data_IF_198558388993
#
_entry.id   IF_198558388993
#
_cell.length_a   1.000
_cell.length_b   1.000
_cell.length_c   1.000
_cell.angle_alpha   90.00
_cell.angle_beta   90.00
_cell.angle_gamma   90.00
#
_symmetry.space_group_name_H-M   'P 1'
#
loop_
_entity.id
_entity.type
_entity.pdbx_description
1 polymer ?
#
# COMPACT_ATOMS: atom_id res chain seq x y z
N UNK A 1 -12.63 78.98 45.99
CA UNK A 1 -12.91 77.74 45.03
C UNK A 1 -11.87 76.39 45.78
N UNK A 2 -12.51 75.38 46.05
CA UNK A 2 -11.86 74.14 46.92
C UNK A 2 -11.33 73.46 45.37
N UNK A 3 -9.91 73.40 45.75
CA UNK A 3 -9.33 72.51 45.00
C UNK A 3 -9.77 71.07 44.54
N UNK A 4 -10.03 70.72 43.58
CA UNK A 4 -10.66 68.84 43.69
C UNK A 4 -9.22 68.02 43.74
N UNK A 5 -8.90 67.49 44.75
CA UNK A 5 -8.03 66.55 45.24
C UNK A 5 -7.84 65.39 44.35
N UNK A 6 -6.83 65.16 42.98
CA UNK A 6 -7.16 64.23 42.20
C UNK A 6 -7.19 63.03 42.30
N UNK A 7 -7.87 62.22 41.73
CA UNK A 7 -7.97 61.31 41.73
C UNK A 7 -7.06 60.28 41.81
N UNK A 8 -6.79 59.56 42.69
CA UNK A 8 -5.61 58.37 42.87
C UNK A 8 -6.12 57.16 41.89
N UNK A 9 -5.19 56.87 40.76
CA UNK A 9 -5.22 56.07 40.13
C UNK A 9 -4.79 54.95 40.65
N UNK A 10 -5.41 53.59 40.61
CA UNK A 10 -5.04 51.87 41.72
C UNK A 10 -4.46 51.96 41.15
N UNK A 11 -3.02 51.35 41.54
CA UNK A 11 -1.99 50.76 41.25
C UNK A 11 -2.06 49.55 40.45
N UNK A 12 -1.68 49.30 38.88
CA UNK A 12 -1.34 48.13 37.80
C UNK A 12 -1.32 47.09 38.58
N UNK A 13 -2.60 45.75 38.80
CA UNK A 13 -2.36 44.57 39.36
C UNK A 13 -1.02 43.95 38.53
N UNK A 14 -0.47 43.71 39.72
CA UNK A 14 1.18 42.97 39.85
C UNK A 14 0.73 41.82 39.50
N UNK A 15 1.45 41.78 37.91
CA UNK A 15 1.59 40.37 36.73
C UNK A 15 2.33 39.84 37.62
N UNK A 16 2.65 39.01 38.41
CA UNK A 16 3.22 37.79 38.89
C UNK A 16 4.43 37.70 37.87
N UNK A 17 5.53 37.86 38.20
CA UNK A 17 6.38 37.53 36.85
C UNK A 17 6.67 35.85 36.75
N UNK A 18 6.31 35.17 36.37
CA UNK A 18 6.79 34.06 36.05
C UNK A 18 8.10 33.71 36.12
N UNK A 19 9.19 32.86 36.55
CA UNK A 19 10.45 33.04 36.24
C UNK A 19 10.72 32.58 35.00
N UNK A 20 11.22 33.13 34.12
CA UNK A 20 11.34 32.46 32.53
C UNK A 20 11.92 31.22 32.43
N UNK A 21 12.63 30.84 33.31
CA UNK A 21 13.26 29.41 33.22
C UNK A 21 11.90 28.60 33.74
N UNK A 22 11.23 28.36 34.75
CA UNK A 22 9.84 27.57 34.69
C UNK A 22 9.03 28.00 33.05
N UNK A 23 9.07 29.08 32.70
CA UNK A 23 8.21 28.82 31.24
C UNK A 23 9.10 27.99 30.17
N UNK A 24 10.20 28.05 30.24
CA UNK A 24 10.88 26.93 29.03
C UNK A 24 10.81 25.43 29.54
N UNK A 25 10.74 25.30 30.85
CA UNK A 25 10.47 23.91 31.74
C UNK A 25 9.22 23.38 31.14
N UNK A 26 8.54 24.15 31.87
CA UNK A 26 6.37 23.68 30.84
C UNK A 26 6.67 23.50 29.61
N UNK A 27 7.38 24.43 28.83
CA UNK A 27 7.05 24.22 27.22
C UNK A 27 7.69 23.06 26.41
N UNK A 28 8.90 22.36 27.32
CA UNK A 28 9.84 21.49 26.57
C UNK A 28 8.81 20.50 27.23
N UNK A 29 8.23 20.42 28.45
CA UNK A 29 7.70 19.09 28.54
C UNK A 29 6.47 19.15 28.10
N UNK A 30 5.96 19.84 27.45
CA UNK A 30 4.72 19.81 26.67
C UNK A 30 4.56 19.63 25.64
N UNK A 31 6.02 19.54 24.83
CA UNK A 31 6.61 19.44 23.32
C UNK A 31 6.91 17.74 23.59
N UNK A 32 7.61 17.64 24.68
CA UNK A 32 8.33 15.75 24.71
C UNK A 32 6.79 15.24 24.86
N UNK A 33 6.01 15.60 25.28
CA UNK A 33 4.61 15.04 26.01
C UNK A 33 3.55 14.93 24.81
N UNK A 34 3.47 15.86 23.66
CA UNK A 34 2.96 15.87 22.12
C UNK A 34 3.92 14.85 21.48
N UNK A 35 5.10 14.60 21.77
CA UNK A 35 5.53 13.72 20.85
C UNK A 35 5.24 12.56 21.03
N UNK A 36 5.74 12.23 22.22
CA UNK A 36 5.53 10.98 22.52
C UNK A 36 4.03 10.29 22.64
N UNK A 37 2.91 11.19 22.69
CA UNK A 37 1.37 11.20 22.08
C UNK A 37 1.50 10.59 20.81
N UNK A 38 1.93 11.28 19.92
CA UNK A 38 2.47 11.02 18.04
C UNK A 38 2.90 9.93 17.96
N UNK A 39 3.84 9.68 18.64
CA UNK A 39 4.36 8.27 18.49
C UNK A 39 3.41 7.31 18.75
N UNK A 40 2.98 7.16 19.85
CA UNK A 40 1.73 6.18 20.62
C UNK A 40 0.66 6.10 19.36
N UNK A 41 0.12 7.09 18.96
CA UNK A 41 -0.72 6.76 17.93
C UNK A 41 -0.27 6.39 16.37
N UNK A 42 0.56 6.56 15.94
CA UNK A 42 1.21 5.85 15.04
C UNK A 42 1.32 4.38 15.00
N UNK A 43 2.08 4.21 16.51
CA UNK A 43 2.31 2.98 17.04
C UNK A 43 0.57 1.83 16.88
N UNK A 44 -0.18 2.42 17.31
CA UNK A 44 -1.43 1.98 17.50
C UNK A 44 -2.20 1.83 16.18
N UNK A 45 -2.16 2.87 15.45
CA UNK A 45 -2.75 3.10 14.25
C UNK A 45 -2.27 2.18 12.56
N UNK A 46 -1.44 0.97 12.79
CA UNK A 46 -0.76 0.21 11.95
C UNK A 46 -0.24 -1.18 12.18
N UNK A 47 -0.76 -1.28 13.45
CA UNK A 47 -0.62 -2.84 14.23
C UNK A 47 -1.17 -3.95 13.78
N UNK A 48 -1.86 -3.43 13.36
CA UNK A 48 -3.62 -4.75 12.61
C UNK A 48 -2.95 -5.17 11.41
N UNK A 49 -2.99 -3.62 10.47
CA UNK A 49 -2.38 -4.58 9.19
C UNK A 49 -0.87 -5.18 9.04
N UNK A 50 0.12 -4.79 10.28
CA UNK A 50 1.52 -5.56 10.31
C UNK A 50 1.20 -6.59 10.77
N UNK A 51 0.22 -7.29 11.43
CA UNK A 51 0.13 -8.17 12.09
C UNK A 51 -0.43 -9.32 10.88
N UNK A 52 -1.73 -8.78 10.01
CA UNK A 52 -2.50 -9.54 9.15
C UNK A 52 -1.42 -9.73 8.00
N UNK A 53 -0.26 -9.02 7.40
CA UNK A 53 0.54 -9.06 6.39
C UNK A 53 1.94 -10.17 6.86
N UNK A 54 2.08 -10.00 8.28
CA UNK A 54 3.26 -10.44 8.68
C UNK A 54 4.56 -9.01 8.34
N UNK A 55 5.46 -9.40 9.71
CA UNK A 55 6.25 -8.41 9.72
C UNK A 55 7.15 -8.26 8.00
N UNK A 56 7.50 -9.48 7.39
CA UNK A 56 7.67 -10.18 6.32
C UNK A 56 7.41 -9.26 4.71
N UNK A 57 6.25 -9.69 4.78
CA UNK A 57 5.59 -9.32 3.72
C UNK A 57 4.98 -7.78 4.05
N UNK A 58 4.86 -7.43 4.69
CA UNK A 58 4.49 -6.22 5.32
C UNK A 58 6.17 -5.02 4.97
N UNK A 59 7.01 -5.46 4.97
CA UNK A 59 8.31 -4.80 4.37
C UNK A 59 8.38 -4.66 3.10
N UNK A 60 7.78 -6.14 2.54
CA UNK A 60 8.01 -6.42 0.95
C UNK A 60 7.00 -5.35 0.46
N UNK A 61 5.29 -5.27 0.67
CA UNK A 61 4.41 -4.66 0.18
C UNK A 61 4.73 -2.79 0.41
N UNK A 62 5.87 -2.32 1.46
CA UNK A 62 5.73 -1.08 1.49
C UNK A 62 7.19 -0.55 1.16
N UNK A 63 8.36 -1.99 0.65
CA UNK A 63 9.66 -1.25 -0.03
C UNK A 63 9.94 -1.94 -1.18
N UNK A 64 9.25 -2.86 -1.69
CA UNK A 64 9.48 -3.48 -2.99
C UNK A 64 9.85 -2.28 -4.53
N UNK A 65 10.85 -2.44 -4.88
CA UNK A 65 11.30 -1.84 -5.73
C UNK A 65 10.11 -2.22 -6.61
N UNK A 66 9.86 -3.60 -7.29
CA UNK A 66 9.05 -3.92 -8.55
C UNK A 66 7.38 -4.40 -8.10
N UNK A 67 6.81 -3.67 -8.73
CA UNK A 67 5.25 -3.91 -8.50
C UNK A 67 4.62 -4.62 -9.76
N UNK A 68 4.13 -4.74 -10.01
CA UNK A 68 3.15 -5.60 -11.03
C UNK A 68 1.34 -5.53 -10.45
N UNK A 69 0.75 -5.43 -11.35
CA UNK A 69 -0.30 -5.61 -11.63
C UNK A 69 -0.94 -6.63 -12.35
N UNK A 70 -1.84 -7.55 -12.28
CA UNK A 70 -2.31 -8.44 -12.95
C UNK A 70 -3.74 -8.22 -13.01
N UNK A 71 -4.63 -8.75 -14.10
CA UNK A 71 -5.61 -8.86 -14.02
C UNK A 71 -6.00 -10.49 -14.50
N UNK A 72 -6.63 -11.49 -13.61
CA UNK A 72 -6.65 -12.61 -13.07
C UNK A 72 -8.11 -12.76 -13.84
N UNK A 73 -8.23 -14.61 -14.76
CA UNK A 73 -9.18 -15.08 -15.43
C UNK A 73 -9.30 -15.98 -14.78
N UNK A 74 -10.47 -16.90 -15.36
CA UNK A 74 -10.82 -18.59 -14.85
C UNK A 74 -9.67 -19.00 -15.74
N UNK A 75 -9.21 -20.57 -15.32
CA UNK A 75 -8.13 -21.28 -16.27
C UNK A 75 -8.41 -21.27 -17.50
N UNK A 76 -8.02 -21.24 -18.17
CA UNK A 76 -7.90 -21.66 -19.68
C UNK A 76 -7.12 -23.16 -19.80
N UNK A 77 -7.78 -24.18 -20.48
CA UNK A 77 -6.94 -25.52 -20.52
C UNK A 77 -6.12 -25.09 -22.24
N UNK A 78 -6.42 -23.94 -22.87
CA UNK A 78 -5.26 -23.51 -23.80
C UNK A 78 -4.33 -22.22 -24.29
N UNK A 79 -4.29 -22.01 -22.88
CA UNK A 79 -3.25 -20.74 -23.00
C UNK A 79 -1.99 -21.41 -22.55
N UNK A 80 -1.44 -21.43 -24.30
CA UNK A 80 -0.22 -21.91 -24.46
C UNK A 80 0.83 -21.30 -23.92
N UNK A 81 1.31 -21.43 -22.87
CA UNK A 81 2.22 -21.38 -21.97
C UNK A 81 2.50 -20.46 -21.87
N UNK A 82 1.40 -19.86 -21.09
CA UNK A 82 0.90 -18.39 -20.45
C UNK A 82 1.36 -18.32 -19.26
N UNK A 83 1.81 -17.16 -18.46
CA UNK A 83 2.12 -17.11 -16.97
C UNK A 83 0.70 -17.49 -16.30
N UNK A 84 0.55 -18.59 -15.50
CA UNK A 84 -0.31 -18.93 -14.69
C UNK A 84 0.12 -18.70 -12.84
N UNK A 85 -1.24 -17.90 -12.39
CA UNK A 85 -0.92 -17.68 -11.62
C UNK A 85 -1.61 -18.78 -10.55
N UNK A 86 -1.17 -19.76 -9.22
CA UNK A 86 -1.40 -20.98 -8.16
C UNK A 86 -2.24 -19.79 -6.73
N UNK A 87 -2.92 -19.41 -6.59
CA UNK A 87 -3.91 -18.87 -5.25
C UNK A 87 -4.75 -20.33 -5.16
N UNK A 88 -4.43 -20.58 -3.57
CA UNK A 88 -5.16 -21.65 -3.16
C UNK A 88 -5.10 -22.84 -3.63
N UNK A 89 -3.83 -23.31 -4.67
CA UNK A 89 -4.27 -24.54 -5.47
C UNK A 89 -5.37 -24.89 -6.07
N UNK A 90 -5.90 -23.51 -6.76
CA UNK A 90 -6.88 -22.92 -7.87
C UNK A 90 -5.62 -22.23 -8.53
N UNK A 91 -5.87 -22.21 -10.16
CA UNK A 91 -4.75 -21.75 -11.21
C UNK A 91 -5.86 -20.69 -12.05
N UNK A 92 -5.03 -19.53 -11.64
CA UNK A 92 -6.01 -18.00 -12.74
C UNK A 92 -4.83 -17.91 -13.97
N UNK A 93 -5.49 -17.71 -15.10
CA UNK A 93 -4.77 -17.35 -16.38
C UNK A 93 -4.48 -15.77 -15.81
N UNK A 94 -3.50 -15.46 -15.64
CA UNK A 94 -3.25 -13.74 -16.05
C UNK A 94 -3.47 -13.75 -17.43
N UNK A 95 -4.89 -12.46 -17.82
CA UNK A 95 -4.89 -11.94 -18.25
C UNK A 95 -4.33 -10.71 -19.24
N UNK A 96 -4.13 -10.10 -18.26
CA UNK A 96 -3.24 -8.24 -18.17
C UNK A 96 -2.32 -8.46 -17.29
N UNK A 97 -1.11 -7.95 -17.63
CA UNK A 97 0.41 -7.23 -16.46
C UNK A 97 0.67 -6.17 -16.92
N UNK A 98 0.36 -5.24 -15.83
CA UNK A 98 1.31 -3.55 -15.78
C UNK A 98 2.08 -3.65 -14.48
N UNK A 99 3.54 -2.98 -14.70
CA UNK A 99 4.41 -2.70 -14.28
C UNK A 99 4.02 -1.36 -13.71
N UNK A 100 3.99 -1.14 -12.13
CA UNK A 100 3.55 0.18 -11.93
C UNK A 100 4.33 0.43 -11.54
N UNK A 101 5.87 0.40 -10.92
CA UNK A 101 7.34 0.61 -10.46
C UNK A 101 7.49 1.53 -11.87
N UNK A 102 7.77 0.98 -12.94
CA UNK A 102 8.62 1.87 -13.75
C UNK A 102 7.13 2.93 -14.70
N UNK A 103 6.16 2.95 -14.66
CA UNK A 103 5.56 3.78 -15.37
C UNK A 103 5.03 5.36 -14.22
N UNK A 104 5.82 5.35 -13.24
CA UNK A 104 5.39 6.11 -11.97
C UNK A 104 3.55 5.75 -11.82
N UNK A 105 2.82 4.93 -11.93
CA UNK A 105 1.38 5.03 -12.11
C UNK A 105 1.24 6.17 -10.76
N UNK A 106 0.51 6.96 -11.04
CA UNK A 106 -0.34 7.85 -10.43
C UNK A 106 -0.85 7.51 -9.15
N UNK A 107 -1.13 7.45 -8.30
CA UNK A 107 -1.79 6.92 -7.26
C UNK A 107 -1.26 5.66 -6.74
N UNK A 108 -0.62 4.94 -7.19
CA UNK A 108 -0.07 3.87 -6.47
C UNK A 108 1.08 4.25 -5.19
N UNK A 109 1.44 5.06 -4.77
CA UNK A 109 2.57 5.10 -3.92
C UNK A 109 0.99 5.33 -2.83
N UNK A 110 -0.61 6.03 -2.66
CA UNK A 110 -1.32 5.92 -2.29
C UNK A 110 -1.95 4.36 -1.56
N UNK A 111 -2.00 3.54 -2.95
CA UNK A 111 -2.54 2.43 -2.58
C UNK A 111 -1.55 1.33 -1.53
N UNK A 112 -0.15 1.62 -1.68
CA UNK A 112 1.02 1.06 -0.76
C UNK A 112 0.65 1.68 0.98
N UNK A 113 0.40 2.67 0.77
CA UNK A 113 -0.14 3.00 2.02
C UNK A 113 -1.76 3.22 2.64
N UNK A 114 -2.38 2.64 1.71
CA UNK A 114 -3.57 2.11 2.08
C UNK A 114 -3.45 0.35 2.81
N UNK A 115 -2.75 -0.01 2.18
CA UNK A 115 -2.80 -1.63 2.21
C UNK A 115 -1.75 -1.41 3.49
N UNK A 116 -1.11 -0.95 4.01
CA UNK A 116 -0.43 -1.13 5.50
C UNK A 116 -0.92 -0.30 6.62
N UNK A 117 -2.41 0.38 6.29
CA UNK A 117 -2.81 1.40 7.49
C UNK A 117 -4.59 0.47 7.77
N UNK A 118 -4.11 0.51 9.38
CA UNK A 118 -5.11 -0.23 10.01
C UNK A 118 -6.61 0.43 9.39
N UNK A 119 -6.58 1.92 9.19
CA UNK A 119 -7.77 2.39 8.34
C UNK A 119 -8.77 1.83 7.23
N UNK A 120 -7.96 1.26 6.24
CA UNK A 120 -8.10 0.80 5.08
C UNK A 120 -8.60 -0.94 5.48
N UNK A 121 -9.04 -1.27 6.05
CA UNK A 121 -9.56 -2.42 6.50
C UNK A 121 -10.93 -1.93 7.17
N UNK A 122 -12.06 -3.19 7.00
CA UNK A 122 -12.75 -3.38 8.16
C UNK A 122 -12.35 -4.84 8.96
N UNK A 123 -11.81 -4.45 10.14
CA UNK A 123 -11.46 -5.21 11.14
C UNK A 123 -12.49 -6.40 11.32
N UNK A 124 -13.95 -5.81 11.55
CA UNK A 124 -14.90 -5.74 12.20
C UNK A 124 -15.97 -6.79 10.87
N UNK A 125 -15.68 -7.15 10.01
CA UNK A 125 -16.28 -7.65 8.61
C UNK A 125 -16.18 -9.47 8.80
N UNK A 126 -17.38 -9.87 8.59
CA UNK A 126 -17.10 -11.18 8.52
C UNK A 126 -16.06 -11.55 7.02
N UNK A 127 -14.93 -12.73 7.47
CA UNK A 127 -14.65 -12.99 6.29
C UNK A 127 -15.14 -14.10 5.19
N UNK A 128 -16.67 -14.45 5.78
CA UNK A 128 -17.09 -15.65 5.30
C UNK A 128 -18.70 -15.33 4.65
N UNK A 129 -18.32 -14.12 5.10
CA UNK A 129 -20.11 -13.39 4.45
C UNK A 129 -20.07 -13.31 3.25
N UNK A 130 -18.79 -13.06 2.15
CA UNK A 130 -18.84 -13.66 0.99
C UNK A 130 -17.73 -14.20 0.34
N UNK A 131 -17.66 -14.79 -0.66
CA UNK A 131 -16.92 -15.73 -1.70
C UNK A 131 -16.16 -14.89 -2.37
N UNK A 132 -14.42 -14.33 -2.18
CA UNK A 132 -13.62 -13.69 -3.21
C UNK A 132 -13.69 -14.06 -4.31
N UNK A 133 -13.96 -13.44 -5.32
CA UNK A 133 -13.38 -13.70 -6.67
C UNK A 133 -12.21 -13.36 -7.03
N UNK A 134 -10.95 -13.19 -7.14
CA UNK A 134 -9.95 -13.22 -7.13
C UNK A 134 -9.64 -12.61 -8.47
N UNK A 135 -10.16 -11.73 -8.69
CA UNK A 135 -9.84 -10.99 -10.00
C UNK A 135 -8.72 -10.19 -10.87
N UNK A 136 -7.97 -9.03 -9.53
CA UNK A 136 -7.08 -8.90 -9.36
C UNK A 136 -6.04 -9.24 -8.68
N UNK A 137 -4.52 -9.10 -8.81
CA UNK A 137 -3.41 -9.08 -7.92
C UNK A 137 -2.23 -8.55 -8.15
N UNK A 138 -1.73 -8.14 -6.82
CA UNK A 138 -0.36 -6.85 -6.91
C UNK A 138 0.45 -8.04 -6.57
N UNK A 139 1.81 -8.21 -7.36
CA UNK A 139 2.81 -8.61 -7.27
C UNK A 139 3.56 -7.96 -6.48
N UNK A 140 4.25 -7.60 -5.23
CA UNK A 140 5.21 -6.90 -4.82
C UNK A 140 6.96 -7.58 -4.59
N UNK A 141 7.25 -7.30 -5.03
CA UNK A 141 9.04 -8.10 -5.00
C UNK A 141 9.93 -7.37 -5.63
N UNK A 142 11.07 -8.18 -5.31
CA UNK A 142 12.72 -7.82 -6.37
C UNK A 142 13.15 -9.55 -6.90
N UNK A 143 14.48 -9.78 -7.04
CA UNK A 143 14.55 -10.84 -7.24
C UNK A 143 14.54 -11.89 -6.49
N UNK A 144 15.14 -11.72 -5.19
CA UNK A 144 14.98 -12.58 -4.24
C UNK A 144 13.57 -13.28 -3.11
N UNK A 145 12.65 -11.91 -2.92
CA UNK A 145 11.37 -12.30 -2.31
C UNK A 145 10.75 -11.32 -2.81
N UNK A 146 9.01 -12.09 -3.34
CA UNK A 146 8.16 -11.34 -3.33
C UNK A 146 6.98 -11.95 -2.33
N UNK A 147 5.83 -10.87 -2.40
CA UNK A 147 4.59 -10.96 -1.86
C UNK A 147 3.33 -10.75 -3.05
N UNK A 148 2.50 -11.70 -3.32
CA UNK A 148 1.56 -11.03 -3.68
C UNK A 148 0.27 -11.40 -2.61
N UNK A 149 -0.84 -9.89 -3.18
CA UNK A 149 -1.63 -9.61 -2.37
C UNK A 149 -3.24 -9.54 -3.75
N UNK A 150 -3.39 -10.73 -3.15
CA UNK A 150 -4.84 -10.90 -4.17
C UNK A 150 -6.58 -9.98 -4.03
N UNK A 151 -6.91 -9.27 -4.77
CA UNK A 151 -7.59 -8.32 -4.22
C UNK A 151 -9.06 -8.74 -5.20
N UNK A 152 -10.43 -8.88 -4.69
CA UNK A 152 -11.85 -8.93 -4.70
C UNK A 152 -12.50 -7.31 -4.86
N UNK A 153 -13.06 -7.18 -5.36
CA UNK A 153 -13.76 -5.93 -5.89
C UNK A 153 -15.49 -6.22 -5.44
N UNK A 154 -15.97 -7.19 -5.97
CA UNK A 154 -17.40 -8.30 -6.04
C UNK A 154 -17.45 -8.10 -4.59
N UNK A 155 -16.89 -8.51 -3.88
CA UNK A 155 -16.56 -8.85 -2.12
C UNK A 155 -15.31 -8.72 -1.65
N UNK A 156 -15.57 -6.95 -1.53
CA UNK A 156 -14.22 -5.73 -1.01
C UNK A 156 -13.29 -6.60 -0.06
N UNK A 157 -12.28 -7.68 -0.66
CA UNK A 157 -11.18 -8.36 0.37
C UNK A 157 -9.79 -8.40 -0.20
N UNK A 158 -8.90 -8.40 0.36
CA UNK A 158 -7.95 -8.82 0.08
C UNK A 158 -7.33 -9.93 1.27
N UNK A 159 -6.22 -10.65 0.12
CA UNK A 159 -5.40 -11.64 0.78
C UNK A 159 -4.27 -11.68 0.60
N UNK A 160 -3.20 -12.04 1.56
CA UNK A 160 -1.90 -12.51 1.11
C UNK A 160 -1.84 -13.81 0.30
N UNK A 161 -1.08 -13.53 -0.61
CA UNK A 161 -1.05 -15.61 -1.25
C UNK A 161 0.63 -15.37 -0.63
N UNK A 162 0.82 -17.10 -0.61
CA UNK A 162 1.89 -17.69 -0.39
C UNK A 162 2.75 -18.60 -1.75
N UNK A 163 3.25 -17.40 -1.91
CA UNK A 163 4.32 -18.35 -3.20
C UNK A 163 4.06 -17.48 -4.65
N UNK A 164 4.87 -17.40 -5.39
CA UNK A 164 4.50 -17.24 -7.00
C UNK A 164 5.31 -18.46 -7.49
N UNK A 165 4.16 -19.35 -8.72
CA UNK A 165 5.08 -20.36 -9.09
C UNK A 165 4.51 -19.80 -10.22
N UNK A 166 5.72 -19.37 -10.91
CA UNK A 166 5.30 -19.40 -12.50
C UNK A 166 5.99 -20.80 -13.43
N UNK A 167 4.28 -20.96 -14.09
CA UNK A 167 4.73 -22.14 -15.19
C UNK A 167 5.35 -21.64 -16.64
N UNK A 168 6.10 -21.92 -16.78
CA UNK A 168 7.26 -21.73 -18.04
C UNK A 168 6.35 -22.60 -19.31
N UNK A 169 6.55 -21.85 -20.50
CA UNK A 169 6.14 -22.39 -21.61
C UNK A 169 6.08 -24.14 -21.78
N UNK A 170 7.06 -24.90 -20.99
CA UNK A 170 7.82 -26.03 -21.40
C UNK A 170 7.18 -26.78 -20.27
N UNK A 171 6.50 -26.57 -19.21
CA UNK A 171 5.78 -26.93 -18.12
C UNK A 171 6.34 -26.85 -16.67
N UNK A 172 7.48 -26.00 -16.98
CA UNK A 172 8.24 -26.56 -15.96
C UNK A 172 8.04 -25.34 -14.46
N UNK A 173 7.72 -25.59 -13.06
CA UNK A 173 7.33 -24.97 -12.33
C UNK A 173 8.56 -24.44 -11.68
N UNK A 174 8.58 -22.91 -11.80
CA UNK A 174 9.74 -22.42 -10.77
C UNK A 174 9.19 -21.80 -9.88
N UNK A 175 9.27 -22.15 -8.56
CA UNK A 175 8.71 -21.86 -7.59
C UNK A 175 9.44 -20.79 -6.88
N UNK A 176 8.73 -19.44 -6.70
CA UNK A 176 10.23 -18.61 -6.37
C UNK A 176 9.76 -18.58 -4.92
N UNK A 177 11.62 -18.60 -4.17
CA UNK A 177 11.71 -19.11 -2.44
C UNK A 177 10.41 -18.25 -2.03
N UNK A 178 9.89 -19.65 -1.10
CA UNK A 178 8.86 -18.86 0.03
C UNK A 178 9.59 -18.01 0.57
N UNK A 179 8.87 -16.90 1.44
CA UNK A 179 9.04 -15.74 2.66
C UNK A 179 9.60 -16.52 3.96
N UNK A 180 10.41 -17.12 4.22
CA UNK A 180 10.77 -17.88 5.23
C UNK A 180 9.83 -19.05 5.98
N UNK A 181 10.41 -19.93 7.16
CA UNK A 181 9.89 -20.97 7.08
C UNK A 181 8.26 -20.74 8.45
N UNK A 182 7.50 -19.78 8.18
CA UNK A 182 6.71 -19.34 8.92
C UNK A 182 5.65 -20.71 8.47
N UNK A 183 4.84 -21.16 9.26
CA UNK A 183 3.75 -21.86 8.92
C UNK A 183 2.74 -20.95 8.02
N UNK A 184 2.17 -21.64 6.81
CA UNK A 184 1.12 -21.08 5.42
C UNK A 184 0.48 -19.85 6.46
N UNK A 185 0.62 -18.54 6.12
CA UNK A 185 0.54 -17.03 6.95
C UNK A 185 -1.15 -17.61 6.66
N UNK A 186 -1.81 -17.60 7.25
CA UNK A 186 -3.65 -17.83 7.69
C UNK A 186 -4.31 -17.81 6.75
N UNK A 187 -4.94 -18.53 5.96
CA UNK A 187 -6.18 -17.99 4.87
C UNK A 187 -6.69 -17.10 5.42
N UNK A 188 -6.70 -15.75 6.23
CA UNK A 188 -7.10 -14.72 6.63
C UNK A 188 -7.40 -13.88 5.16
N UNK A 189 -8.52 -13.51 5.08
CA UNK A 189 -9.06 -12.50 4.20
C UNK A 189 -9.40 -10.99 5.33
N UNK A 190 -9.38 -10.07 5.15
CA UNK A 190 -9.50 -8.93 5.57
C UNK A 190 -10.62 -7.75 4.21
N UNK A 191 -11.44 -7.49 4.93
CA UNK A 191 -12.42 -6.79 4.30
C UNK A 191 -11.61 -5.43 3.99
N UNK A 192 -11.87 -4.80 2.88
CA UNK A 192 -11.24 -3.23 2.42
C UNK A 192 -12.25 -2.88 2.05
N UNK A 193 -13.95 -3.00 1.91
CA UNK A 193 -14.54 -1.89 1.75
C UNK A 193 -14.65 -0.54 2.24
N UNK A 194 -14.21 0.08 3.23
CA UNK A 194 -13.64 1.45 3.03
C UNK A 194 -13.30 2.08 2.02
N UNK A 195 -12.02 1.51 1.29
CA UNK A 195 -11.30 2.17 0.36
C UNK A 195 -11.64 1.04 -1.21
N UNK A 196 -12.61 0.33 -1.19
CA UNK A 196 -12.87 -0.84 -2.31
C UNK A 196 -13.28 0.21 -3.76
N UNK A 197 -14.11 1.91 -3.72
CA UNK A 197 -13.94 2.26 -4.37
C UNK A 197 -12.73 2.99 -4.64
N UNK A 198 -12.23 3.43 -4.16
CA UNK A 198 -10.88 4.46 -4.46
C UNK A 198 -9.90 3.18 -5.20
N UNK A 199 -9.75 1.80 -5.01
CA UNK A 199 -9.09 0.88 -5.49
C UNK A 199 -9.67 0.41 -7.12
N UNK A 200 -11.08 0.19 -6.67
CA UNK A 200 -11.57 0.23 -8.39
C UNK A 200 -10.99 0.98 -9.48
N UNK A 201 -11.24 2.45 -8.90
CA UNK A 201 -10.74 3.50 -10.15
C UNK A 201 -9.46 3.31 -10.39
N UNK A 202 -8.61 3.62 -9.04
CA UNK A 202 -7.54 3.16 -9.66
C UNK A 202 -6.61 1.69 -10.53
N UNK A 203 -7.76 0.87 -10.13
CA UNK A 203 -7.42 -0.52 -11.22
C UNK A 203 -7.93 0.03 -12.55
N UNK A 204 -9.19 0.95 -12.83
CA UNK A 204 -9.68 1.12 -14.06
C UNK A 204 -8.52 2.01 -14.84
N UNK A 205 -8.33 2.87 -14.03
CA UNK A 205 -7.18 3.79 -14.33
C UNK A 205 -5.98 3.08 -15.52
N UNK A 206 -5.46 1.86 -14.42
CA UNK A 206 -4.08 1.69 -14.83
C UNK A 206 -4.65 0.60 -16.43
N UNK A 207 -5.92 -0.05 -16.48
CA UNK A 207 -6.22 -0.98 -17.60
C UNK A 207 -7.01 0.05 -18.93
N UNK A 208 -7.07 0.92 -18.43
CA UNK A 208 -8.25 1.70 -19.82
C UNK A 208 -7.01 2.47 -20.75
N UNK A 209 -5.60 2.63 -19.57
CA UNK A 209 -4.17 3.88 -20.17
C UNK A 209 -4.19 2.61 -21.49
N UNK A 210 -4.03 3.08 -22.72
CA UNK A 210 -3.15 1.63 -24.03
C UNK A 210 -1.78 2.07 -23.19
N UNK A 211 -1.31 0.76 -23.32
CA UNK A 211 0.39 1.01 -23.42
C UNK A 211 0.88 2.09 -24.50
N UNK A 212 1.17 3.47 -24.05
CA UNK A 212 2.02 4.67 -24.85
C UNK A 212 2.82 3.87 -25.52
N UNK A 213 2.42 2.89 -26.72
CA UNK A 213 2.80 2.29 -28.18
C UNK A 213 2.99 3.69 -29.05
N UNK A 214 3.18 4.67 -28.53
CA UNK A 214 4.43 5.82 -28.69
C UNK A 214 5.65 4.89 -29.70
N UNK A 215 5.15 4.13 -31.43
CA UNK A 215 6.64 4.09 -31.37
C UNK A 215 7.60 4.55 -31.81
N UNK A 216 8.58 4.52 -30.70
CA UNK A 216 9.92 5.41 -30.75
C UNK A 216 9.85 5.22 -32.37
N UNK A 217 10.12 6.10 -33.10
CA UNK A 217 10.07 5.87 -34.52
C UNK A 217 11.89 5.74 -34.46
N UNK A 218 12.14 3.98 -34.51
CA UNK A 218 13.57 3.94 -34.49
C UNK A 218 14.12 4.44 -35.84
N UNK A 219 15.18 5.79 -35.30
CA UNK A 219 15.49 6.69 -36.44
C UNK A 219 16.09 6.43 -38.24
N UNK A 220 15.28 6.02 -38.70
CA UNK A 220 15.68 5.82 -39.90
C UNK A 220 17.16 5.13 -40.45
N UNK A 221 17.63 4.08 -40.47
CA UNK A 221 19.24 4.33 -40.79
C UNK A 221 20.40 5.44 -41.69
N UNK A 222 20.55 6.29 -41.25
CA UNK A 222 21.36 7.35 -41.69
C UNK A 222 22.55 6.32 -43.19
N UNK A 223 21.96 6.60 -44.21
CA UNK A 223 22.44 6.18 -45.52
C UNK A 223 23.53 7.06 -45.58
N UNK A 224 24.79 6.32 -45.23
CA UNK A 224 26.43 7.02 -45.09
C UNK A 224 26.66 7.08 -46.59
N UNK A 225 26.40 8.25 -46.86
CA UNK A 225 26.88 8.42 -49.02
C UNK A 225 28.78 7.99 -48.86
N UNK A 226 28.68 6.99 -49.09
CA UNK A 226 30.93 6.84 -50.05
C UNK A 226 30.46 8.06 -50.83
N UNK A 227 31.35 8.79 -50.93
CA UNK A 227 32.23 9.25 -51.69
C UNK A 227 33.32 8.70 -52.30
#
# INVERSE_FOLDING_TARGET
>A
MPKSKPAVEPPPPDLRQIPGRLAIIVIVLVAVGLSVAAWCYWYVVGRQAQTYWGTAAALIITRAPEVELFELGPPQAESSAGDALLIDGQSYSILQRRELAKSRAPGFTHIRALLTRDAAFDWQADPDACQPQWRYALRFGNAEKSAIVGISLECPQVRLFDGYRKVLPNGQIITQRQLGDRPPASRQTASIAPIAEGLSQFIAEQFQTPPDESPVAEPAPSTTKAE
#
